data_IF_299428697099
#
_entry.id   IF_299428697099
#
_cell.length_a   1.000
_cell.length_b   1.000
_cell.length_c   1.000
_cell.angle_alpha   90.00
_cell.angle_beta   90.00
_cell.angle_gamma   90.00
#
_symmetry.space_group_name_H-M   'P 1'
#
loop_
_entity.id
_entity.type
_entity.pdbx_description
1 polymer ?
#
# COMPACT_ATOMS: atom_id res chain seq x y z
N UNK A 1 45.04 -25.43 39.69
CA UNK A 1 43.88 -25.23 39.00
C UNK A 1 43.95 -23.92 38.53
N UNK A 2 44.32 -24.09 37.35
CA UNK A 2 44.92 -23.34 35.90
C UNK A 2 43.89 -22.26 35.61
N UNK A 3 45.05 -21.36 35.13
CA UNK A 3 43.71 -19.96 35.38
C UNK A 3 43.03 -19.95 33.43
N UNK A 4 43.25 -21.27 32.63
CA UNK A 4 42.62 -21.61 31.76
C UNK A 4 41.32 -22.09 31.73
N UNK A 5 40.99 -22.73 32.32
CA UNK A 5 39.90 -23.48 33.27
C UNK A 5 39.20 -22.98 33.56
N UNK A 6 39.33 -21.94 34.94
CA UNK A 6 38.90 -20.84 35.28
C UNK A 6 38.37 -19.87 34.20
N UNK A 7 38.86 -19.27 32.97
CA UNK A 7 38.44 -18.27 31.88
C UNK A 7 37.31 -18.80 31.15
N UNK A 8 37.90 -20.41 30.82
CA UNK A 8 37.08 -21.08 29.92
C UNK A 8 35.09 -21.80 30.68
N UNK A 9 35.83 -21.29 32.02
CA UNK A 9 34.05 -22.42 32.72
C UNK A 9 33.02 -20.56 32.61
N UNK A 10 33.61 -19.70 33.35
CA UNK A 10 32.70 -18.23 33.03
C UNK A 10 32.78 -17.96 31.36
N UNK A 11 33.19 -17.87 30.77
CA UNK A 11 32.68 -17.48 28.97
C UNK A 11 31.92 -18.34 28.92
N UNK A 12 31.67 -19.80 29.57
CA UNK A 12 30.65 -20.67 28.98
C UNK A 12 29.09 -20.83 29.88
N UNK A 13 29.63 -20.02 31.18
CA UNK A 13 28.53 -20.24 31.86
C UNK A 13 27.58 -18.52 31.51
N UNK A 14 28.52 -17.65 30.79
CA UNK A 14 27.52 -16.40 30.59
C UNK A 14 27.09 -16.58 29.27
N UNK A 15 27.49 -17.46 28.51
CA UNK A 15 26.79 -17.69 27.31
C UNK A 15 25.83 -18.32 27.44
N UNK A 16 25.65 -19.44 28.17
CA UNK A 16 24.19 -20.60 28.87
C UNK A 16 23.41 -19.20 29.36
N UNK A 17 23.84 -18.22 30.28
CA UNK A 17 22.54 -17.68 30.92
C UNK A 17 22.00 -16.45 29.67
N UNK A 18 23.48 -15.88 28.82
CA UNK A 18 22.69 -14.99 27.69
C UNK A 18 21.45 -16.16 26.74
N UNK A 19 21.83 -17.34 26.50
CA UNK A 19 20.79 -17.87 25.59
C UNK A 19 19.69 -17.99 26.56
N UNK A 20 19.68 -18.65 27.67
CA UNK A 20 18.39 -19.25 28.53
C UNK A 20 17.72 -17.66 28.54
N UNK A 21 18.20 -16.80 29.02
CA UNK A 21 17.65 -14.89 28.99
C UNK A 21 16.77 -14.92 27.55
N UNK A 22 17.22 -15.44 26.71
CA UNK A 22 17.23 -14.94 25.13
C UNK A 22 16.19 -15.97 24.98
N UNK A 23 16.16 -16.85 25.44
CA UNK A 23 14.85 -18.10 25.50
C UNK A 23 13.84 -17.56 26.32
N UNK A 24 13.66 -17.58 27.43
CA UNK A 24 12.99 -16.86 28.01
C UNK A 24 11.94 -15.56 27.54
N UNK A 25 13.26 -14.64 26.80
CA UNK A 25 12.45 -13.36 26.25
C UNK A 25 11.69 -14.12 24.80
N UNK A 26 12.12 -14.99 24.05
CA UNK A 26 11.32 -15.17 23.22
C UNK A 26 9.47 -16.13 23.69
N UNK A 27 10.14 -16.89 24.95
CA UNK A 27 8.70 -17.46 25.43
C UNK A 27 7.66 -16.67 25.91
N UNK A 28 8.32 -15.49 26.26
CA UNK A 28 7.51 -14.31 27.08
C UNK A 28 6.50 -13.42 26.23
N UNK A 29 7.39 -13.06 24.94
CA UNK A 29 6.53 -12.91 23.70
C UNK A 29 6.14 -13.29 22.88
N UNK A 30 5.98 -14.51 22.98
CA UNK A 30 5.02 -16.01 22.28
C UNK A 30 3.87 -15.88 22.95
N UNK A 31 3.85 -16.33 24.58
CA UNK A 31 2.63 -15.63 25.27
C UNK A 31 2.02 -14.68 25.33
N UNK A 32 2.37 -13.61 25.26
CA UNK A 32 2.33 -12.28 25.20
C UNK A 32 1.32 -12.00 23.87
N UNK A 33 2.05 -12.51 22.74
CA UNK A 33 1.05 -13.07 21.31
C UNK A 33 -0.31 -13.67 21.29
N UNK A 34 -0.02 -14.62 21.89
CA UNK A 34 -0.66 -15.82 21.84
C UNK A 34 -2.30 -15.42 22.53
N UNK A 35 -1.74 -14.23 23.82
CA UNK A 35 -2.97 -13.84 24.63
C UNK A 35 -3.85 -12.65 23.90
N UNK A 36 -2.85 -12.30 23.30
CA UNK A 36 -3.70 -11.15 22.27
C UNK A 36 -4.83 -11.55 21.36
N UNK A 37 -3.99 -12.70 20.74
CA UNK A 37 -4.72 -13.41 19.67
C UNK A 37 -6.13 -14.39 19.74
N UNK A 38 -5.90 -14.80 21.26
CA UNK A 38 -7.21 -14.92 22.15
C UNK A 38 -8.37 -14.13 22.07
N UNK A 39 -7.84 -12.87 22.60
CA UNK A 39 -8.49 -11.33 22.90
C UNK A 39 -9.23 -11.11 21.62
N UNK A 40 -7.75 -11.09 20.62
CA UNK A 40 -8.97 -10.54 19.08
C UNK A 40 -9.93 -11.83 18.36
N UNK A 41 -9.58 -13.00 18.74
CA UNK A 41 -10.49 -14.23 18.03
C UNK A 41 -12.05 -13.50 18.68
N UNK A 42 -11.93 -13.24 20.42
CA UNK A 42 -13.23 -13.15 21.16
C UNK A 42 -13.75 -11.61 20.73
N UNK A 43 -13.03 -10.95 20.57
CA UNK A 43 -13.47 -9.77 19.74
C UNK A 43 -13.89 -9.45 18.52
N UNK A 44 -13.52 -10.35 17.51
CA UNK A 44 -13.75 -10.85 16.21
C UNK A 44 -15.46 -11.34 16.54
N UNK A 45 -15.30 -12.10 17.20
CA UNK A 45 -16.61 -13.23 17.04
C UNK A 45 -17.77 -12.52 17.85
N UNK A 46 -17.36 -11.85 18.79
CA UNK A 46 -18.56 -10.52 19.10
C UNK A 46 -18.89 -9.86 17.90
N UNK A 47 -18.32 -8.94 17.31
CA UNK A 47 -18.82 -7.96 16.28
C UNK A 47 -19.32 -8.93 15.71
N UNK A 48 -19.26 -10.02 15.27
CA UNK A 48 -19.83 -10.70 14.34
C UNK A 48 -21.28 -11.50 13.87
N UNK A 49 -20.90 -11.86 15.61
CA UNK A 49 -22.48 -12.11 16.83
C UNK A 49 -23.59 -10.70 16.37
N UNK A 50 -22.84 -9.73 16.72
CA UNK A 50 -23.60 -8.56 17.14
C UNK A 50 -24.49 -8.12 15.56
N UNK A 51 -23.43 -8.12 14.24
CA UNK A 51 -24.21 -7.66 13.17
C UNK A 51 -24.75 -8.57 12.89
N UNK A 52 -24.81 -10.15 12.96
CA UNK A 52 -25.71 -11.28 12.16
C UNK A 52 -26.94 -10.82 12.96
N UNK A 53 -27.05 -10.57 14.41
CA UNK A 53 -28.25 -10.02 15.36
C UNK A 53 -28.92 -8.94 14.55
N UNK A 54 -28.52 -8.04 14.50
CA UNK A 54 -28.91 -6.84 13.74
C UNK A 54 -29.25 -7.13 12.40
N UNK A 55 -28.83 -7.77 11.61
CA UNK A 55 -29.42 -8.27 10.01
C UNK A 55 -30.82 -9.08 10.14
N UNK A 56 -30.80 -9.81 11.15
CA UNK A 56 -31.73 -10.61 11.61
C UNK A 56 -32.99 -9.39 11.84
N UNK A 57 -32.65 -9.33 12.70
CA UNK A 57 -33.40 -8.16 13.15
C UNK A 57 -34.15 -7.24 12.23
N UNK A 58 -33.27 -7.01 11.27
CA UNK A 58 -33.99 -6.02 9.98
C UNK A 58 -34.43 -6.50 9.31
N UNK A 59 -34.38 -8.01 9.05
CA UNK A 59 -35.06 -8.59 7.74
C UNK A 59 -36.59 -9.26 8.76
N UNK A 60 -36.80 -9.12 10.47
CA UNK A 60 -37.75 -9.35 10.82
C UNK A 60 -38.73 -8.50 11.02
N UNK A 61 -37.97 -6.66 10.99
CA UNK A 61 -38.93 -5.94 11.29
C UNK A 61 -39.38 -5.16 10.70
N UNK A 62 -41.13 -5.01 10.42
CA UNK A 62 -41.70 -4.64 9.58
C UNK A 62 -41.94 -2.96 9.54
N UNK A 63 -41.79 -2.76 10.45
CA UNK A 63 -41.90 -0.87 10.20
C UNK A 63 -41.07 -0.29 10.59
N UNK A 64 -41.30 0.43 9.13
CA UNK A 64 -40.41 1.33 8.63
C UNK A 64 -39.36 2.10 9.60
N UNK A 65 -40.01 2.64 10.36
CA UNK A 65 -39.34 3.59 12.01
C UNK A 65 -38.18 3.04 12.93
N UNK A 66 -38.20 1.91 12.97
CA UNK A 66 -37.59 0.88 13.61
C UNK A 66 -36.67 -0.01 12.68
N UNK A 67 -37.00 -0.16 11.63
CA UNK A 67 -36.31 -0.79 10.45
C UNK A 67 -35.20 0.15 10.21
N UNK A 68 -35.15 1.90 10.14
CA UNK A 68 -34.53 2.40 10.02
C UNK A 68 -33.64 2.68 11.21
N UNK A 69 -34.15 2.30 11.96
CA UNK A 69 -33.07 2.62 13.72
C UNK A 69 -32.04 1.15 13.86
N UNK A 70 -33.11 0.23 13.19
CA UNK A 70 -31.79 -1.54 12.82
C UNK A 70 -30.87 -0.97 12.03
N UNK A 71 -31.49 -0.75 10.84
CA UNK A 71 -30.32 -0.50 9.81
C UNK A 71 -29.07 0.84 10.44
N UNK A 72 -29.23 1.96 10.95
CA UNK A 72 -28.54 2.82 11.81
C UNK A 72 -27.54 1.89 12.26
N UNK A 73 -27.91 0.98 13.40
CA UNK A 73 -27.24 0.43 14.44
C UNK A 73 -26.52 -0.72 13.35
N UNK A 74 -26.79 -1.62 12.51
CA UNK A 74 -26.27 -2.07 11.73
C UNK A 74 -24.88 -1.55 10.96
N UNK A 75 -25.16 -0.51 10.56
CA UNK A 75 -24.32 0.51 9.83
C UNK A 75 -23.48 0.95 10.77
N UNK A 76 -23.36 1.21 12.09
CA UNK A 76 -22.81 1.45 12.98
C UNK A 76 -21.74 0.28 13.61
N UNK A 77 -22.22 -1.16 13.52
CA UNK A 77 -21.58 -2.30 14.01
C UNK A 77 -20.66 -2.35 13.10
N UNK A 78 -20.57 -2.18 11.42
CA UNK A 78 -20.58 -2.65 10.18
C UNK A 78 -18.97 -1.67 10.09
N UNK A 79 -19.20 -0.16 10.70
CA UNK A 79 -18.35 0.52 10.65
C UNK A 79 -17.35 0.22 12.03
N UNK A 80 -17.71 -0.36 12.86
CA UNK A 80 -16.72 -0.65 14.36
C UNK A 80 -15.87 -1.60 13.77
N UNK A 81 -16.63 -3.03 13.15
CA UNK A 81 -16.15 -4.10 12.81
C UNK A 81 -14.82 -4.01 11.46
N UNK A 82 -14.90 -2.67 11.03
CA UNK A 82 -14.25 -2.16 9.68
C UNK A 82 -12.77 -1.24 10.29
N UNK A 83 -13.18 -0.54 11.10
CA UNK A 83 -12.14 0.11 12.21
C UNK A 83 -11.32 -0.61 12.66
N UNK A 84 -11.93 -1.54 13.41
CA UNK A 84 -10.73 -3.07 14.62
C UNK A 84 -9.82 -3.37 13.41
N UNK A 85 -10.24 -3.83 12.01
CA UNK A 85 -9.05 -4.72 11.15
C UNK A 85 -8.66 -3.60 10.51
N UNK A 86 -8.78 -2.21 10.16
CA UNK A 86 -8.07 -1.17 9.59
C UNK A 86 -6.79 -0.90 11.18
N UNK A 87 -7.04 -0.73 12.11
CA UNK A 87 -5.84 -0.78 13.15
C UNK A 87 -5.12 -2.07 13.33
N UNK A 88 -5.55 -3.54 13.21
CA UNK A 88 -4.99 -4.84 13.04
C UNK A 88 -3.96 -4.94 12.09
N UNK A 89 -4.76 -4.50 10.81
CA UNK A 89 -3.64 -4.18 9.49
C UNK A 89 -2.24 -3.09 9.68
N UNK A 90 -2.69 -1.97 10.12
CA UNK A 90 -1.77 -1.64 10.47
C UNK A 90 -0.76 -1.61 11.76
N UNK A 91 -0.90 -2.39 12.57
CA UNK A 91 -0.02 -2.98 13.23
C UNK A 91 0.61 -4.02 12.72
N UNK A 92 0.52 -4.73 11.83
CA UNK A 92 0.91 -5.83 11.45
C UNK A 92 1.43 -5.46 10.26
N UNK A 93 1.51 -4.14 9.45
CA UNK A 93 2.22 -3.33 8.75
C UNK A 93 3.62 -2.70 9.38
N UNK A 94 3.27 -2.37 10.83
CA UNK A 94 4.23 -1.64 11.44
C UNK A 94 5.36 -2.73 11.91
N UNK A 95 5.11 -4.17 12.12
CA UNK A 95 6.04 -4.99 12.61
C UNK A 95 6.94 -5.60 11.28
N UNK A 96 6.08 -5.64 10.10
CA UNK A 96 6.82 -5.67 8.84
C UNK A 96 7.91 -4.78 8.53
N UNK A 97 7.56 -3.96 8.69
CA UNK A 97 8.47 -2.81 8.25
C UNK A 97 9.75 -2.83 8.99
N UNK A 98 9.92 -2.73 10.53
CA UNK A 98 10.90 -2.92 11.30
C UNK A 98 11.43 -3.63 10.70
N UNK A 99 11.16 -4.89 10.41
CA UNK A 99 12.09 -6.34 9.71
C UNK A 99 12.91 -5.82 8.49
N UNK A 100 12.13 -5.44 7.26
CA UNK A 100 12.39 -4.39 6.80
C UNK A 100 13.42 -3.69 6.08
N UNK A 101 13.44 -2.94 7.37
CA UNK A 101 14.20 -1.74 7.58
C UNK A 101 15.57 -2.34 7.87
N UNK A 102 15.58 -3.52 8.99
CA UNK A 102 16.99 -4.29 8.85
C UNK A 102 17.47 -4.62 8.31
N UNK A 103 17.03 -5.57 6.92
CA UNK A 103 17.32 -6.34 6.08
C UNK A 103 17.96 -4.83 4.43
N UNK A 104 16.98 -3.99 4.91
CA UNK A 104 17.52 -3.17 3.92
C UNK A 104 18.99 -2.60 4.82
N UNK A 105 19.01 -1.98 5.70
CA UNK A 105 20.11 -1.70 6.28
C UNK A 105 21.15 -2.38 6.21
N UNK A 106 21.22 -3.72 6.26
CA UNK A 106 21.78 -5.02 6.31
C UNK A 106 22.45 -4.88 4.78
N UNK A 107 22.17 -4.88 3.87
CA UNK A 107 22.22 -4.90 2.54
C UNK A 107 22.94 -3.74 2.40
N UNK A 108 22.90 -2.57 2.48
CA UNK A 108 23.19 -1.59 2.19
C UNK A 108 25.00 -1.59 2.76
N UNK A 109 25.14 -1.87 4.44
CA UNK A 109 25.89 -2.23 4.26
C UNK A 109 27.37 -3.26 3.34
N UNK A 110 26.78 -4.34 3.11
CA UNK A 110 27.48 -4.95 2.56
C UNK A 110 27.84 -4.51 1.18
N UNK A 111 26.92 -3.54 0.35
CA UNK A 111 26.94 -2.93 -1.15
C UNK A 111 28.60 -1.74 -0.57
N UNK A 112 28.32 -1.26 0.47
CA UNK A 112 29.76 -0.40 0.56
C UNK A 112 30.75 -0.75 1.07
N UNK A 113 30.96 -1.66 1.24
CA UNK A 113 31.74 -2.81 1.70
C UNK A 113 32.66 -3.39 0.67
N UNK A 114 31.76 -3.80 -0.43
CA UNK A 114 31.81 -4.44 -1.96
C UNK A 114 32.38 -3.17 -2.65
N UNK A 115 31.71 -1.91 -2.68
CA UNK A 115 32.76 -0.73 -3.42
C UNK A 115 33.76 -0.48 -2.73
N UNK A 116 33.90 -0.56 -1.59
CA UNK A 116 35.55 0.00 -0.68
C UNK A 116 36.64 -1.07 -1.51
N UNK A 117 36.25 -2.25 -1.57
CA UNK A 117 37.03 -3.49 -1.97
C UNK A 117 37.51 -3.55 -3.32
N UNK A 118 36.75 -2.89 -4.37
CA UNK A 118 36.20 -2.66 -5.56
C UNK A 118 37.52 -1.49 -6.06
N UNK A 119 37.58 -0.47 -4.87
CA UNK A 119 38.21 0.54 -5.19
C UNK A 119 39.45 0.69 -4.86
N UNK A 120 39.76 -0.40 -3.83
CA UNK A 120 41.03 -0.89 -3.04
C UNK A 120 41.43 -1.62 -4.03
N UNK A 121 40.70 -2.59 -5.08
CA UNK A 121 41.05 -3.79 -6.19
C UNK A 121 41.75 -2.98 -7.18
N UNK A 122 41.14 -1.85 -7.20
CA UNK A 122 41.27 -0.63 -8.61
C UNK A 122 42.94 -0.22 -8.79
N UNK A 123 42.96 0.37 -7.25
CA UNK A 123 44.06 1.31 -6.83
C UNK A 123 45.00 0.27 -6.92
N UNK A 124 45.34 -0.53 -6.44
CA UNK A 124 45.98 -2.37 -6.83
C UNK A 124 46.58 -2.53 -8.01
N UNK A 125 45.68 -2.22 -9.18
CA UNK A 125 46.42 -2.74 -10.18
C UNK A 125 47.05 -1.11 -11.00
N UNK A 126 46.68 0.00 -10.55
CA UNK A 126 47.15 0.78 -11.23
C UNK A 126 48.65 1.48 -10.65
N UNK A 127 48.72 0.73 -9.73
CA UNK A 127 50.43 0.35 -8.90
C UNK A 127 51.49 -0.24 -9.79
N UNK A 128 50.77 -1.11 -10.57
CA UNK A 128 51.37 -2.21 -11.77
C UNK A 128 51.69 -1.96 -12.82
N UNK A 129 50.70 -1.14 -13.33
CA UNK A 129 50.95 -0.33 -14.74
C UNK A 129 52.18 0.89 -14.64
N UNK A 130 52.59 1.44 -13.74
CA UNK A 130 53.83 2.58 -13.60
C UNK A 130 55.18 1.78 -13.49
N UNK A 131 55.28 0.90 -12.77
CA UNK A 131 56.10 -0.11 -13.44
C UNK A 131 56.90 -0.39 -14.83
N UNK A 132 56.18 -0.45 -15.35
CA UNK A 132 56.02 -1.04 -17.07
C UNK A 132 56.52 0.33 -18.29
N UNK A 133 56.44 1.86 -17.66
CA UNK A 133 56.65 2.58 -18.74
C UNK A 133 57.83 3.70 -18.53
N UNK A 134 59.02 2.40 -17.70
CA UNK A 134 60.29 3.46 -17.83
C UNK A 134 61.28 2.80 -19.06
N UNK A 135 60.59 1.52 -19.97
CA UNK A 135 61.28 1.34 -20.94
C UNK A 135 61.07 1.74 -22.80
N UNK A 136 60.36 2.58 -22.49
CA UNK A 136 59.97 2.96 -23.83
C UNK A 136 59.91 4.57 -24.39
N UNK A 137 60.66 5.61 -24.29
CA UNK A 137 61.44 6.56 -24.93
C UNK A 137 61.73 6.49 -26.33
N UNK A 138 61.18 7.56 -27.05
CA UNK A 138 61.35 8.00 -28.43
C UNK A 138 60.67 7.59 -29.49
N UNK A 139 59.70 8.04 -30.13
CA UNK A 139 59.53 8.44 -31.23
C UNK A 139 58.60 9.19 -32.03
N UNK A 140 58.83 10.52 -32.48
CA UNK A 140 57.64 11.46 -33.75
C UNK A 140 56.70 12.35 -32.84
N UNK A 141 56.89 13.23 -32.72
CA UNK A 141 55.91 14.29 -33.41
C UNK A 141 55.41 14.24 -34.14
N UNK A 142 54.05 14.73 -35.02
CA UNK A 142 54.07 15.53 -36.09
C UNK A 142 51.70 16.21 -35.89
N UNK A 143 51.68 16.90 -36.05
CA UNK A 143 50.96 17.56 -36.18
C UNK A 143 49.29 17.36 -36.13
N UNK A 144 48.54 18.04 -36.14
CA UNK A 144 47.21 18.48 -35.91
C UNK A 144 46.12 18.74 -37.05
N UNK A 145 44.90 18.31 -36.20
CA UNK A 145 43.38 19.13 -37.17
C UNK A 145 42.95 18.33 -37.58
N UNK A 146 41.63 18.51 -36.64
CA UNK A 146 40.00 18.95 -37.49
C UNK A 146 38.96 17.48 -37.50
N UNK A 147 38.16 18.11 -36.91
CA UNK A 147 36.88 17.32 -37.42
C UNK A 147 35.81 16.32 -37.09
N UNK A 148 34.87 16.21 -36.12
CA UNK A 148 33.40 15.80 -35.92
C UNK A 148 33.31 14.46 -36.61
N UNK A 149 32.16 13.54 -36.19
CA UNK A 149 31.29 13.60 -35.95
C UNK A 149 30.84 12.23 -35.03
N UNK A 150 29.87 12.47 -34.16
CA UNK A 150 28.64 12.13 -33.43
C UNK A 150 27.80 11.23 -33.96
N UNK A 151 27.57 9.72 -33.61
CA UNK A 151 26.28 9.17 -34.11
C UNK A 151 25.88 8.34 -33.09
N UNK A 152 25.11 8.33 -32.48
CA UNK A 152 24.34 7.72 -31.61
C UNK A 152 23.35 6.39 -32.04
N UNK A 153 23.99 5.34 -32.01
CA UNK A 153 22.77 4.27 -32.06
C UNK A 153 22.11 3.47 -30.45
N UNK A 154 20.93 4.05 -30.49
CA UNK A 154 19.95 4.02 -30.15
C UNK A 154 19.12 2.62 -29.97
N UNK A 155 19.21 1.18 -29.96
CA UNK A 155 18.69 0.21 -30.41
C UNK A 155 16.96 0.36 -29.88
N UNK A 156 16.26 0.61 -30.22
CA UNK A 156 14.51 0.72 -29.96
C UNK A 156 14.27 -0.84 -30.26
N UNK A 157 13.34 -1.77 -29.29
CA UNK A 157 12.87 -2.79 -29.53
C UNK A 157 11.46 -2.82 -29.26
N UNK A 158 10.83 -2.80 -30.47
CA UNK A 158 9.16 -2.33 -30.05
C UNK A 158 8.83 -4.11 -30.14
N UNK A 159 7.59 -4.47 -29.06
CA UNK A 159 6.94 -5.27 -28.59
C UNK A 159 5.32 -4.77 -28.84
N UNK A 160 4.85 -4.41 -29.49
CA UNK A 160 3.41 -3.98 -29.27
C UNK A 160 2.40 -5.51 -28.94
N UNK A 161 1.80 -5.16 -27.50
CA UNK A 161 0.45 -5.60 -27.76
C UNK A 161 -0.34 -4.46 -27.88
N UNK A 162 -0.96 -4.85 -28.23
CA UNK A 162 -2.65 -4.17 -28.34
C UNK A 162 -3.29 -4.14 -26.73
N UNK A 163 -3.13 -2.84 -26.55
CA UNK A 163 -3.89 -2.93 -25.15
C UNK A 163 -4.81 -1.61 -25.52
N UNK A 164 -6.33 -1.67 -25.85
CA UNK A 164 -7.27 -0.91 -26.36
C UNK A 164 -7.85 -0.33 -24.41
N UNK A 165 -6.67 0.43 -24.08
CA UNK A 165 -7.06 1.28 -22.93
C UNK A 165 -6.98 2.48 -23.55
N UNK A 166 -7.60 3.33 -23.56
CA UNK A 166 -8.02 4.87 -23.75
C UNK A 166 -7.10 5.61 -23.40
N UNK A 167 -6.19 5.81 -23.87
CA UNK A 167 -5.00 6.63 -23.53
C UNK A 167 -5.17 8.10 -23.10
N UNK A 168 -5.49 8.39 -21.84
CA UNK A 168 -5.27 9.32 -20.68
C UNK A 168 -3.79 9.54 -20.43
N UNK A 169 -3.04 10.74 -20.85
CA UNK A 169 -2.04 11.26 -19.82
C UNK A 169 -2.03 11.52 -17.94
N UNK A 170 -1.79 10.08 -17.68
CA UNK A 170 -1.59 10.00 -16.16
C UNK A 170 -2.51 8.98 -15.70
N UNK A 171 -2.82 8.54 -14.59
CA UNK A 171 -3.95 7.48 -13.59
C UNK A 171 -5.28 7.32 -14.39
N UNK A 172 -5.67 8.42 -13.86
CA UNK A 172 -7.26 8.64 -13.92
C UNK A 172 -7.24 9.69 -15.31
N UNK A 173 -8.57 9.28 -15.81
CA UNK A 173 -9.19 10.05 -16.82
C UNK A 173 -8.99 11.77 -15.94
N UNK A 174 -8.98 12.63 -17.53
CA UNK A 174 -8.67 13.91 -17.47
C UNK A 174 -9.91 14.74 -16.27
N UNK A 175 -10.97 14.12 -16.37
CA UNK A 175 -12.54 14.93 -16.24
C UNK A 175 -12.19 14.34 -14.75
N UNK A 176 -11.81 13.33 -13.82
CA UNK A 176 -11.75 13.05 -12.68
C UNK A 176 -10.62 13.59 -11.78
N UNK A 177 -9.62 13.88 -12.43
CA UNK A 177 -8.59 14.86 -11.93
C UNK A 177 -8.90 15.86 -11.23
N UNK A 178 -8.81 16.33 -9.90
CA UNK A 178 -9.36 17.27 -9.34
C UNK A 178 -9.86 17.31 -7.85
N UNK A 179 -10.46 18.34 -7.06
CA UNK A 179 -10.83 18.13 -5.98
C UNK A 179 -12.52 17.71 -6.12
N UNK A 180 -12.73 17.28 -5.18
CA UNK A 180 -14.84 16.74 -5.27
C UNK A 180 -15.29 16.87 -3.72
N UNK A 181 -16.29 17.55 -3.02
CA UNK A 181 -16.71 17.45 -2.27
C UNK A 181 -17.74 16.82 -2.21
N UNK A 182 -18.46 16.34 -1.42
CA UNK A 182 -19.54 15.86 -0.88
C UNK A 182 -19.94 15.31 0.46
N UNK A 183 -20.61 14.25 0.91
CA UNK A 183 -21.29 13.88 2.18
C UNK A 183 -21.11 12.17 2.00
N UNK A 184 -20.46 11.41 3.09
CA UNK A 184 -20.43 10.16 2.96
C UNK A 184 -21.12 9.92 4.39
N UNK A 185 -21.59 9.05 4.38
CA UNK A 185 -22.61 8.20 5.48
C UNK A 185 -22.60 9.26 6.52
N UNK A 186 -23.12 10.43 6.00
CA UNK A 186 -23.78 11.66 6.57
C UNK A 186 -22.66 12.35 7.47
N UNK A 187 -21.06 12.04 6.73
CA UNK A 187 -19.98 13.45 7.49
C UNK A 187 -19.50 14.18 5.83
N UNK A 188 -19.39 15.62 5.82
CA UNK A 188 -18.70 15.89 4.88
C UNK A 188 -17.14 15.81 4.60
N UNK A 189 -17.54 14.89 3.30
CA UNK A 189 -16.19 14.63 2.83
C UNK A 189 -15.55 15.31 1.29
N UNK A 190 -14.23 15.35 1.62
CA UNK A 190 -13.78 15.86 0.43
C UNK A 190 -12.40 14.92 -0.29
N UNK A 191 -12.79 14.15 -1.88
CA UNK A 191 -11.69 13.29 -2.45
C UNK A 191 -10.78 14.23 -3.41
N UNK A 192 -9.95 14.44 -3.12
CA UNK A 192 -8.51 14.61 -4.10
C UNK A 192 -7.88 13.79 -5.28
N UNK A 193 -8.11 13.91 -6.34
CA UNK A 193 -7.20 12.59 -7.61
C UNK A 193 -6.59 13.68 -7.97
N UNK A 194 -5.20 12.84 -7.74
CA UNK A 194 -4.13 13.79 -8.59
C UNK A 194 -3.93 13.11 -9.87
N UNK A 195 -3.17 13.91 -11.17
CA UNK A 195 -2.75 12.79 -12.27
C UNK A 195 -1.81 11.67 -12.09
N UNK A 196 -1.07 11.82 -10.76
CA UNK A 196 -0.26 10.98 -10.74
C UNK A 196 -0.59 9.79 -9.89
N UNK A 197 -1.95 9.15 -9.76
CA UNK A 197 -2.58 8.37 -9.17
C UNK A 197 -2.79 8.36 -7.32
N UNK A 198 -2.52 9.98 -7.23
CA UNK A 198 -2.39 10.37 -5.49
C UNK A 198 -3.71 10.18 -5.38
N UNK A 199 -4.49 9.67 -4.14
CA UNK A 199 -5.89 10.04 -4.07
C UNK A 199 -5.46 10.31 -2.29
N UNK A 200 -6.41 11.53 -2.28
CA UNK A 200 -6.31 11.91 -0.58
C UNK A 200 -7.96 12.53 -0.07
N UNK A 201 -8.40 11.90 0.73
CA UNK A 201 -9.80 11.82 1.35
C UNK A 201 -9.87 12.72 2.67
N UNK A 202 -10.08 13.84 2.78
CA UNK A 202 -10.46 14.01 3.39
C UNK A 202 -12.18 14.29 4.75
N UNK A 203 -12.61 13.83 6.04
CA UNK A 203 -13.37 13.66 6.62
C UNK A 203 -13.68 14.48 7.43
N UNK A 204 -14.46 15.24 7.60
CA UNK A 204 -14.80 16.36 8.72
C UNK A 204 -15.60 15.36 9.80
N UNK A 205 -15.18 15.14 10.96
CA UNK A 205 -16.59 14.81 11.85
C UNK A 205 -17.56 16.23 12.53
N UNK A 206 -18.33 15.45 13.16
CA UNK A 206 -19.49 16.08 13.56
C UNK A 206 -19.25 17.15 15.14
N UNK A 207 -18.50 17.12 15.19
CA UNK A 207 -17.55 17.60 16.28
C UNK A 207 -16.38 18.67 15.94
N UNK A 208 -16.27 18.85 14.56
CA UNK A 208 -15.57 19.33 14.14
C UNK A 208 -13.80 19.15 13.33
N UNK A 209 -13.70 17.75 14.27
CA UNK A 209 -12.71 17.40 14.09
C UNK A 209 -12.39 16.79 12.60
N UNK A 210 -11.25 16.63 11.76
CA UNK A 210 -11.01 16.23 10.64
C UNK A 210 -9.80 15.29 10.65
N UNK A 211 -10.24 14.16 9.66
CA UNK A 211 -9.11 13.18 9.97
C UNK A 211 -8.93 13.20 7.93
N UNK A 212 -7.96 12.37 7.90
CA UNK A 212 -7.22 12.42 6.12
C UNK A 212 -6.59 11.13 6.18
N UNK A 213 -6.97 10.57 4.75
CA UNK A 213 -6.59 9.57 4.60
C UNK A 213 -5.65 9.54 3.07
N UNK A 214 -5.17 8.72 2.83
CA UNK A 214 -4.58 8.83 1.55
C UNK A 214 -4.08 7.44 1.08
N UNK A 215 -4.54 7.22 -0.69
CA UNK A 215 -3.65 5.86 -1.54
C UNK A 215 -3.50 6.80 -2.59
N UNK A 216 -2.57 5.59 -3.28
CA UNK A 216 -2.17 6.03 -4.64
C UNK A 216 -2.55 4.69 -5.46
N UNK A 217 -4.03 5.11 -6.25
CA UNK A 217 -4.04 3.97 -7.58
C UNK A 217 -2.99 4.35 -8.83
N UNK A 218 -2.33 2.65 -9.02
CA UNK A 218 -1.51 2.88 -10.12
C UNK A 218 -2.43 2.71 -11.43
N UNK A 219 -3.39 1.78 -11.58
CA UNK A 219 -4.12 1.29 -12.65
C UNK A 219 -6.13 1.78 -12.52
N UNK A 220 -6.38 2.36 -13.57
CA UNK A 220 -7.85 2.18 -13.37
C UNK A 220 -8.30 1.21 -15.05
N UNK A 221 -9.15 1.04 -14.89
CA UNK A 221 -9.78 0.00 -16.31
C UNK A 221 -11.49 0.62 -16.24
N UNK A 222 -11.51 1.20 -17.87
CA UNK A 222 -13.04 1.59 -18.17
C UNK A 222 -13.76 0.51 -18.12
N UNK A 223 -15.11 0.90 -17.45
CA UNK A 223 -16.30 -0.34 -17.55
C UNK A 223 -17.26 0.53 -18.72
N UNK A 224 -17.35 1.51 -18.82
CA UNK A 224 -18.05 2.18 -19.90
C UNK A 224 -17.22 4.00 -20.01
N UNK A 225 -17.98 4.58 -20.78
CA UNK A 225 -17.62 5.83 -20.89
C UNK A 225 -17.53 6.86 -20.06
N UNK A 226 -18.31 6.91 -18.57
CA UNK A 226 -18.85 7.09 -17.90
C UNK A 226 -17.85 6.85 -15.93
N UNK A 227 -17.59 5.12 -16.33
CA UNK A 227 -17.74 4.06 -15.48
C UNK A 227 -16.48 3.85 -15.12
N UNK A 228 -15.58 3.65 -14.05
CA UNK A 228 -14.46 3.48 -14.31
C UNK A 228 -13.68 3.13 -13.02
N UNK A 229 -13.26 1.30 -13.14
CA UNK A 229 -12.99 -0.04 -11.71
C UNK A 229 -11.24 0.84 -11.55
N UNK A 230 -10.90 0.85 -10.11
CA UNK A 230 -9.80 1.16 -10.03
C UNK A 230 -9.34 -0.80 -9.53
N UNK A 231 -8.31 -1.00 -10.48
CA UNK A 231 -7.63 -1.95 -10.57
C UNK A 231 -6.53 -2.28 -9.66
N UNK A 232 -5.80 -1.48 -9.57
CA UNK A 232 -4.32 -1.47 -8.85
C UNK A 232 -4.42 -0.49 -7.91
N UNK A 233 -3.70 -0.54 -6.65
CA UNK A 233 -4.10 0.77 -5.53
C UNK A 233 -3.26 0.02 -4.28
N UNK A 234 -2.77 1.26 -3.54
CA UNK A 234 -2.43 0.47 -2.38
C UNK A 234 -2.57 2.17 -0.89
N UNK A 235 -2.86 1.99 -0.14
CA UNK A 235 -3.65 2.25 1.43
C UNK A 235 -5.29 2.56 0.94
N UNK A 236 -5.64 3.92 1.33
CA UNK A 236 -7.06 4.34 0.96
C UNK A 236 -7.91 5.07 0.03
N UNK A 237 -8.64 4.55 -0.72
CA UNK A 237 -8.92 4.79 -1.81
C UNK A 237 -10.31 4.85 -2.26
N UNK A 238 -11.19 4.64 -1.09
CA UNK A 238 -12.47 4.82 -0.70
C UNK A 238 -12.76 5.53 0.66
N UNK A 239 -13.53 6.30 0.99
CA UNK A 239 -13.79 6.56 2.27
C UNK A 239 -14.42 6.16 3.32
N UNK A 240 -15.20 4.71 2.53
CA UNK A 240 -15.41 3.49 3.59
C UNK A 240 -14.54 2.54 3.36
N UNK A 241 -14.39 1.64 4.14
CA UNK A 241 -14.12 0.00 3.77
C UNK A 241 -15.06 -0.81 3.58
N UNK A 242 -15.05 -1.86 2.14
CA UNK A 242 -16.14 -2.58 2.05
C UNK A 242 -16.10 -3.99 2.23
N UNK A 243 -16.21 -4.67 3.88
CA UNK A 243 -16.36 -5.96 4.35
C UNK A 243 -17.87 -6.66 3.95
N UNK A 244 -17.73 -8.09 3.80
CA UNK A 244 -18.19 -8.98 4.07
C UNK A 244 -18.24 -10.35 3.60
N UNK A 245 -18.68 -11.58 4.63
CA UNK A 245 -18.06 -12.73 4.23
C UNK A 245 -18.82 -13.56 2.74
N UNK A 246 -17.74 -14.10 2.33
CA UNK A 246 -17.79 -15.30 1.59
C UNK A 246 -18.42 -14.29 0.31
N UNK A 247 -18.05 -12.90 -0.03
CA UNK A 247 -18.09 -11.78 -1.38
C UNK A 247 -16.60 -11.28 -1.61
N UNK A 248 -16.41 -11.04 -2.68
CA UNK A 248 -15.61 -10.12 -2.78
C UNK A 248 -15.75 -8.88 -3.32
N UNK A 249 -15.31 -7.59 -3.49
CA UNK A 249 -15.71 -6.30 -3.73
C UNK A 249 -14.46 -6.08 -4.70
N UNK A 250 -15.16 -5.16 -5.77
CA UNK A 250 -14.44 -4.44 -6.39
C UNK A 250 -15.09 -2.56 -6.46
N UNK A 251 -14.45 -2.05 -6.41
CA UNK A 251 -14.76 -0.58 -6.54
C UNK A 251 -14.06 0.68 -7.86
N UNK A 252 -15.18 1.64 -7.83
CA UNK A 252 -15.01 2.42 -8.47
C UNK A 252 -15.33 4.22 -8.32
N UNK A 253 -15.54 4.50 -9.86
CA UNK A 253 -16.38 5.79 -9.60
C UNK A 253 -17.14 6.04 -10.98
N UNK A 254 -18.24 6.38 -10.81
CA UNK A 254 -19.13 7.39 -12.32
C UNK A 254 -19.06 8.14 -12.18
N UNK A 255 -18.47 8.76 -13.62
CA UNK A 255 -19.18 10.34 -13.50
C UNK A 255 -20.74 10.98 -14.08
N UNK A 256 -20.93 11.47 -14.07
CA UNK A 256 -22.19 12.47 -14.48
C UNK A 256 -22.28 12.14 -15.81
N UNK A 257 -23.14 12.27 -16.64
CA UNK A 257 -22.50 12.70 -18.47
C UNK A 257 -21.95 14.11 -18.30
N UNK A 258 -22.55 15.40 -17.62
CA UNK A 258 -21.95 16.59 -17.45
C UNK A 258 -20.76 16.86 -16.68
N UNK A 259 -19.82 15.34 -16.57
CA UNK A 259 -18.90 15.96 -15.47
C UNK A 259 -18.48 16.24 -14.44
N UNK A 260 -19.82 16.96 -13.72
CA UNK A 260 -19.63 17.52 -12.84
C UNK A 260 -20.20 16.91 -11.31
N UNK A 261 -20.53 15.69 -11.28
CA UNK A 261 -21.05 14.64 -10.12
C UNK A 261 -20.12 13.36 -10.37
N UNK A 262 -19.54 13.20 -9.31
CA UNK A 262 -18.92 12.25 -9.08
C UNK A 262 -19.46 10.92 -8.04
N UNK A 263 -19.90 9.65 -8.75
CA UNK A 263 -20.61 8.71 -8.13
C UNK A 263 -19.35 7.51 -7.71
N UNK A 264 -19.58 7.10 -6.28
CA UNK A 264 -18.84 6.18 -5.69
C UNK A 264 -19.49 4.86 -6.34
N UNK A 265 -19.19 4.13 -6.60
CA UNK A 265 -19.80 2.44 -7.36
C UNK A 265 -18.84 1.76 -6.32
N UNK A 266 -19.44 0.27 -6.56
CA UNK A 266 -19.06 -1.07 -5.73
C UNK A 266 -20.03 -2.25 -6.62
N UNK A 267 -18.99 -3.12 -6.83
CA UNK A 267 -19.46 -4.59 -7.52
C UNK A 267 -19.45 -5.34 -6.47
N UNK A 268 -19.93 -5.96 -5.75
CA UNK A 268 -19.75 -7.24 -5.05
C UNK A 268 -20.26 -8.50 -5.54
N UNK A 269 -19.74 -9.80 -5.57
CA UNK A 269 -19.65 -10.82 -6.42
C UNK A 269 -19.45 -11.93 -5.38
N UNK A 270 -19.59 -13.18 -5.89
CA UNK A 270 -19.19 -14.26 -4.67
C UNK A 270 -17.86 -14.03 -5.28
N UNK A 271 -17.51 -15.65 -3.61
CA UNK A 271 -15.37 -15.97 -3.81
C UNK A 271 -15.65 -16.98 -5.09
N UNK A 272 -16.90 -17.56 -5.42
CA UNK A 272 -16.42 -18.40 -6.57
C UNK A 272 -16.95 -17.86 -8.32
N UNK A 273 -17.72 -16.34 -8.40
CA UNK A 273 -18.38 -16.67 -9.43
C UNK A 273 -16.95 -15.26 -9.94
N UNK A 274 -17.75 -15.18 -11.56
CA UNK A 274 -16.74 -14.05 -12.01
C UNK A 274 -17.58 -12.92 -12.13
N UNK A 275 -17.07 -11.29 -11.68
CA UNK A 275 -17.53 -10.13 -11.34
C UNK A 275 -18.21 -10.05 -12.77
N UNK A 276 -19.56 -9.52 -12.57
CA UNK A 276 -20.31 -8.47 -13.91
C UNK A 276 -19.99 -7.29 -13.47
N UNK A 277 -19.54 -6.53 -14.53
CA UNK A 277 -19.34 -5.40 -14.22
C UNK A 277 -19.96 -4.25 -14.99
N UNK A 278 -21.23 -4.87 -15.38
CA UNK A 278 -22.22 -4.33 -15.88
C UNK A 278 -23.20 -4.08 -14.48
N UNK A 279 -23.01 -4.73 -13.64
CA UNK A 279 -24.15 -4.79 -11.99
C UNK A 279 -23.37 -4.28 -11.43
N UNK A 280 -23.81 -2.96 -11.03
CA UNK A 280 -22.71 -2.15 -10.14
C UNK A 280 -23.96 -1.62 -8.81
N UNK A 281 -23.88 -1.34 -7.37
CA UNK A 281 -24.36 -0.18 -6.84
C UNK A 281 -23.93 1.19 -7.25
N UNK A 282 -25.17 2.22 -7.19
CA UNK A 282 -24.29 3.31 -7.14
C UNK A 282 -24.39 4.31 -5.91
N UNK A 283 -23.74 4.54 -5.11
CA UNK A 283 -24.15 5.66 -3.83
C UNK A 283 -24.82 6.79 -4.37
N UNK A 284 -25.66 6.80 -4.76
CA UNK A 284 -26.21 8.31 -4.96
C UNK A 284 -26.15 9.58 -4.40
N UNK A 285 -26.58 8.99 -2.83
CA UNK A 285 -26.70 9.62 -1.73
C UNK A 285 -25.67 10.23 -1.28
N UNK A 286 -24.04 10.04 -1.67
CA UNK A 286 -22.60 10.15 -1.09
C UNK A 286 -22.15 10.56 -2.64
N UNK A 287 -22.97 10.94 -3.65
CA UNK A 287 -22.03 12.10 -4.50
C UNK A 287 -21.03 13.35 -3.89
N UNK A 288 -20.30 13.12 -4.93
CA UNK A 288 -19.30 14.29 -5.14
C UNK A 288 -19.65 15.23 -6.09
N UNK A 289 -19.68 16.81 -5.75
CA UNK A 289 -19.31 17.93 -6.77
C UNK A 289 -18.03 18.36 -6.56
N UNK A 290 -17.81 18.83 -8.13
CA UNK A 290 -16.34 18.90 -8.33
C UNK A 290 -16.13 20.57 -8.13
N UNK A 291 -15.07 20.78 -6.96
CA UNK A 291 -14.65 21.82 -6.72
C UNK A 291 -13.67 22.68 -7.76
N UNK A 292 -14.39 24.05 -8.33
CA UNK A 292 -13.44 24.86 -9.28
C UNK A 292 -13.43 24.01 -10.68
N UNK A 293 -13.37 25.02 -11.18
CA UNK A 293 -13.26 25.00 -12.87
C UNK A 293 -11.52 25.22 -13.26
#
# INVERSE_FOLDING_TARGET
MDDWEIKNSIDRNTWEQSRQASELGKMRRDQERFHREILDEQQEREMREKISRLELALAQTSDSKQRQGVKNLLDEAILEQNAYYLEKAELERQERRRQIIYNIFLGLILIILAFVAFFLWNSYQNKKEQANQLQTSSTSLIQSQDASNQTDTASKSDTTTEDNSPSYDGVFPSQMVGTWQGSMSGSATTITFYGNGDLRIKIKGGDGSSSEMSGTVYSVAPVDDTTYRIVDYTGTVLPAQLGGVGVKYDFGYKLSPDGRTLYPILWQYGMNEKPNYSNYTVYENDSYTKIGN
#
